data_IF_414734333620
#
_entry.id   IF_414734333620
#
_cell.length_a   1.000
_cell.length_b   1.000
_cell.length_c   1.000
_cell.angle_alpha   90.00
_cell.angle_beta   90.00
_cell.angle_gamma   90.00
#
_symmetry.space_group_name_H-M   'P 1'
#
loop_
_entity.id
_entity.type
_entity.pdbx_description
1 polymer ?
#
# COMPACT_ATOMS: atom_id res chain seq x y z
N UNK A 1 17.19 -6.16 -0.17
CA UNK A 1 15.79 -6.35 -1.05
C UNK A 1 14.78 -5.38 -0.47
N UNK A 2 14.07 -5.15 -1.45
CA UNK A 2 12.82 -4.09 -1.06
C UNK A 2 11.99 -4.92 -1.57
N UNK A 3 10.68 -5.03 -0.89
CA UNK A 3 8.96 -5.32 -0.78
C UNK A 3 8.26 -4.53 -0.80
N UNK A 4 7.15 -3.94 -2.17
CA UNK A 4 6.04 -3.58 -2.48
C UNK A 4 5.12 -4.39 -2.71
N UNK A 5 3.65 -3.16 -1.79
CA UNK A 5 2.72 -3.65 -1.78
C UNK A 5 2.01 -2.18 -2.33
N UNK A 6 1.00 -2.19 -3.69
CA UNK A 6 0.51 -0.85 -4.31
C UNK A 6 -0.78 -1.18 -4.50
N UNK A 7 -1.91 0.29 -4.25
CA UNK A 7 -2.29 0.18 -4.72
C UNK A 7 -2.92 0.72 -6.18
N UNK A 8 -2.62 2.01 -6.44
CA UNK A 8 -2.64 3.27 -7.29
C UNK A 8 -1.61 3.39 -7.58
N UNK A 9 -0.16 3.10 -7.20
CA UNK A 9 1.55 3.14 -7.73
C UNK A 9 2.11 3.55 -6.72
N UNK A 10 1.55 4.36 -5.87
CA UNK A 10 2.72 5.29 -4.52
C UNK A 10 3.43 4.27 -4.08
N UNK A 11 3.52 3.35 -3.62
CA UNK A 11 4.42 2.49 -2.93
C UNK A 11 5.32 2.05 -4.20
N UNK A 12 5.00 1.56 -5.33
CA UNK A 12 5.70 1.11 -6.56
C UNK A 12 6.77 2.30 -6.91
N UNK A 13 5.77 3.73 -6.60
CA UNK A 13 7.10 4.72 -7.24
C UNK A 13 8.14 4.74 -6.37
N UNK A 14 7.76 5.07 -4.98
CA UNK A 14 8.77 5.24 -3.60
C UNK A 14 9.71 4.12 -3.88
N UNK A 15 9.05 2.58 -4.25
CA UNK A 15 9.75 1.20 -4.18
C UNK A 15 11.16 1.38 -5.52
N UNK A 16 10.54 2.04 -6.55
CA UNK A 16 11.49 2.20 -7.71
C UNK A 16 12.93 3.17 -7.01
N UNK A 17 12.33 4.24 -6.65
CA UNK A 17 13.27 5.30 -6.22
C UNK A 17 14.26 5.01 -5.54
N UNK A 18 14.31 3.93 -4.34
CA UNK A 18 14.76 3.36 -3.55
C UNK A 18 15.30 2.28 -4.02
N UNK A 19 14.98 1.31 -5.44
CA UNK A 19 15.92 0.85 -6.06
C UNK A 19 16.77 1.25 -6.83
N UNK A 20 16.59 2.39 -7.35
CA UNK A 20 17.70 3.02 -8.28
C UNK A 20 19.20 3.56 -6.93
N UNK A 21 18.42 4.28 -6.30
CA UNK A 21 19.73 4.75 -5.31
C UNK A 21 20.43 3.92 -4.48
N UNK A 22 19.71 2.67 -4.23
CA UNK A 22 20.42 1.46 -3.48
C UNK A 22 21.27 0.42 -4.12
N UNK A 23 20.63 0.70 -5.14
CA UNK A 23 20.93 -0.39 -6.48
C UNK A 23 20.79 -1.53 -5.30
N UNK A 24 19.10 -2.26 -5.32
CA UNK A 24 18.82 -3.00 -4.48
C UNK A 24 17.71 -4.04 -5.10
N UNK A 25 17.28 -5.08 -5.67
CA UNK A 25 16.25 -5.61 -6.30
C UNK A 25 14.81 -4.98 -5.32
N UNK A 26 13.77 -5.07 -6.40
CA UNK A 26 12.28 -5.19 -5.69
C UNK A 26 11.48 -5.83 -6.25
N UNK A 27 10.71 -6.13 -5.65
CA UNK A 27 9.45 -7.09 -5.95
C UNK A 27 8.08 -6.92 -5.03
N UNK A 28 6.90 -6.97 -5.93
CA UNK A 28 5.82 -6.54 -5.54
C UNK A 28 5.06 -8.25 -4.78
N UNK A 29 4.43 -7.96 -4.00
CA UNK A 29 4.22 -8.47 -2.86
C UNK A 29 2.46 -8.48 -3.34
N UNK A 30 1.93 -7.58 -4.76
CA UNK A 30 0.45 -7.51 -4.91
C UNK A 30 0.82 -9.32 -5.74
N UNK A 31 1.78 -9.50 -6.36
CA UNK A 31 2.22 -10.94 -6.84
C UNK A 31 2.26 -12.02 -6.20
N UNK A 32 2.81 -11.89 -5.04
CA UNK A 32 3.16 -12.88 -4.24
C UNK A 32 1.94 -13.03 -3.49
N UNK A 33 1.35 -12.21 -3.25
CA UNK A 33 -0.03 -12.73 -2.26
C UNK A 33 -1.47 -13.16 -3.21
N UNK A 34 -1.35 -12.42 -4.50
CA UNK A 34 -2.40 -12.96 -5.43
C UNK A 34 -2.12 -14.27 -5.95
N UNK A 35 -0.63 -15.37 -5.62
CA UNK A 35 -0.42 -16.30 -6.23
C UNK A 35 -0.64 -17.28 -4.90
N UNK A 36 -0.74 -16.64 -3.51
CA UNK A 36 -0.48 -17.28 -2.68
C UNK A 36 0.78 -17.97 -2.09
N UNK A 37 1.47 -17.11 -3.00
CA UNK A 37 2.94 -17.91 -2.90
C UNK A 37 3.91 -17.04 -1.20
N UNK A 38 3.73 -18.03 -0.33
CA UNK A 38 4.85 -17.85 0.84
C UNK A 38 6.03 -18.46 0.87
N UNK A 39 6.57 -18.56 -0.03
CA UNK A 39 7.79 -19.45 -0.56
C UNK A 39 9.22 -19.00 0.43
N UNK A 40 10.18 -19.52 0.85
CA UNK A 40 11.27 -18.92 1.41
C UNK A 40 11.83 -18.01 0.90
N UNK A 41 11.93 -16.53 1.51
CA UNK A 41 12.88 -15.54 1.13
C UNK A 41 14.15 -15.25 1.75
N UNK A 42 14.62 -15.23 0.66
CA UNK A 42 16.62 -15.42 1.22
C UNK A 42 17.08 -13.70 0.78
N UNK A 43 16.97 -12.59 1.87
CA UNK A 43 17.35 -11.78 1.72
C UNK A 43 18.92 -10.77 1.70
N UNK A 44 20.22 -11.36 2.60
CA UNK A 44 21.00 -11.32 2.61
C UNK A 44 21.39 -9.75 3.03
N UNK A 45 21.16 -9.18 4.08
CA UNK A 45 21.09 -8.50 4.45
C UNK A 45 19.88 -7.28 5.01
N UNK A 46 19.82 -6.52 4.44
CA UNK A 46 18.65 -5.19 4.48
C UNK A 46 17.36 -5.94 4.00
N UNK A 47 16.29 -5.40 4.63
CA UNK A 47 14.66 -5.94 4.15
C UNK A 47 13.42 -4.18 3.95
N UNK A 48 13.28 -4.12 3.10
CA UNK A 48 13.04 -2.91 3.09
C UNK A 48 11.04 -3.34 2.58
N UNK A 49 10.30 -3.21 3.33
CA UNK A 49 8.98 -2.91 2.92
C UNK A 49 8.29 -1.50 2.79
N UNK A 50 7.58 -1.37 1.71
CA UNK A 50 6.91 -0.13 0.79
C UNK A 50 5.95 -0.12 1.09
N UNK A 51 5.06 0.60 1.53
CA UNK A 51 3.78 0.34 1.64
C UNK A 51 2.47 1.06 1.89
N UNK A 52 1.53 0.98 1.60
CA UNK A 52 0.73 2.32 1.83
C UNK A 52 0.17 2.19 3.45
N UNK A 53 -0.81 3.50 3.94
CA UNK A 53 -1.25 3.22 5.15
C UNK A 53 -2.40 3.28 5.14
N UNK A 54 -2.93 2.01 5.79
CA UNK A 54 -4.30 1.50 5.76
C UNK A 54 -5.22 1.70 6.83
N UNK A 55 -6.11 2.85 7.46
CA UNK A 55 -6.49 3.10 8.54
C UNK A 55 -5.40 3.27 9.75
N UNK A 56 -4.29 4.00 9.31
CA UNK A 56 -3.41 4.50 9.99
C UNK A 56 -2.46 3.01 10.58
N UNK A 57 -2.79 1.66 9.54
CA UNK A 57 -1.23 0.31 9.48
C UNK A 57 -1.27 0.26 8.49
N UNK A 58 -0.01 -0.77 8.46
CA UNK A 58 -0.11 -1.48 7.13
C UNK A 58 -1.17 -2.45 6.68
N UNK A 59 -1.76 -2.58 5.19
CA UNK A 59 -2.37 -3.47 4.87
C UNK A 59 -2.85 -4.66 5.79
N UNK A 60 -4.10 -5.55 6.10
CA UNK A 60 -4.02 -6.59 6.64
C UNK A 60 -3.25 -7.88 5.77
N UNK A 61 -3.37 -7.20 4.22
CA UNK A 61 -3.36 -8.49 3.43
C UNK A 61 -1.83 -8.57 3.62
N UNK A 62 -0.86 -7.68 4.17
CA UNK A 62 0.14 -7.60 3.81
C UNK A 62 0.72 -8.08 4.73
N UNK A 63 0.25 -7.75 6.55
CA UNK A 63 0.95 -7.86 7.69
C UNK A 63 0.68 -9.53 7.75
N UNK A 64 -0.30 -9.97 7.26
CA UNK A 64 -0.91 -11.54 6.93
C UNK A 64 0.40 -12.41 5.98
N UNK A 65 0.60 -11.14 4.98
CA UNK A 65 1.80 -12.25 3.97
C UNK A 65 3.00 -12.38 4.79
N UNK A 66 3.31 -11.10 5.48
CA UNK A 66 5.26 -11.15 6.13
C UNK A 66 4.64 -12.15 7.19
N UNK A 67 3.66 -12.20 7.90
CA UNK A 67 3.43 -12.85 9.50
C UNK A 67 3.54 -14.91 8.60
N UNK A 68 3.35 -14.88 7.30
CA UNK A 68 2.89 -16.48 6.89
C UNK A 68 4.54 -16.80 6.04
N UNK A 69 4.71 -15.62 5.56
CA UNK A 69 6.43 -15.49 4.67
C UNK A 69 7.72 -15.97 5.87
N UNK A 70 8.07 -17.05 5.27
CA UNK A 70 9.47 -17.36 6.08
C UNK A 70 10.82 -16.53 5.46
N UNK A 71 11.74 -15.58 6.37
CA UNK A 71 12.76 -15.05 5.65
C UNK A 71 13.72 -15.43 6.17
N UNK A 72 15.06 -15.68 5.44
CA UNK A 72 15.86 -15.95 5.69
C UNK A 72 16.95 -14.83 5.16
N UNK A 73 18.41 -15.12 6.25
CA UNK A 73 19.79 -13.91 6.69
C UNK A 73 19.18 -12.77 6.38
N UNK A 74 18.34 -12.33 7.18
CA UNK A 74 17.48 -10.72 7.32
C UNK A 74 18.63 -9.99 8.74
N UNK A 75 19.37 -8.69 8.37
CA UNK A 75 20.36 -8.55 9.24
C UNK A 75 19.31 -7.02 9.61
N UNK A 76 18.71 -6.25 8.98
CA UNK A 76 17.96 -5.11 9.42
C UNK A 76 16.67 -4.91 8.49
N UNK A 77 15.49 -4.33 9.36
CA UNK A 77 13.86 -4.21 8.69
C UNK A 77 13.51 -2.70 8.85
N UNK A 78 13.08 -2.31 7.24
CA UNK A 78 13.08 -0.90 7.45
C UNK A 78 11.41 -1.08 6.74
N UNK A 79 10.58 0.02 7.40
CA UNK A 79 9.62 0.14 7.04
C UNK A 79 9.10 1.68 6.09
N UNK A 80 8.92 2.06 4.78
CA UNK A 80 8.39 3.32 4.23
C UNK A 80 7.11 3.18 3.69
N UNK A 81 6.12 3.98 4.07
CA UNK A 81 4.73 3.76 4.22
C UNK A 81 4.09 5.19 4.16
N UNK A 82 3.50 4.99 2.29
CA UNK A 82 3.07 6.31 2.53
C UNK A 82 1.60 6.02 2.50
N UNK A 83 1.37 7.65 2.70
CA UNK A 83 -0.17 8.41 3.30
C UNK A 83 -0.45 9.86 2.80
N UNK A 84 -1.72 9.93 2.55
CA UNK A 84 -1.97 11.08 2.03
C UNK A 84 -1.65 12.56 3.34
N UNK A 85 -1.92 11.93 4.74
CA UNK A 85 -1.95 12.58 5.47
C UNK A 85 -0.74 12.46 6.43
N UNK A 86 -1.04 11.41 7.15
CA UNK A 86 -0.30 10.55 8.76
C UNK A 86 -0.51 9.11 8.41
N UNK A 87 0.66 8.94 9.07
CA UNK A 87 0.43 7.20 9.47
C UNK A 87 0.41 6.70 10.95
N UNK A 88 -0.09 7.71 11.46
CA UNK A 88 -0.64 7.85 12.74
C UNK A 88 0.64 7.15 13.79
N UNK A 89 0.14 5.55 14.82
CA UNK A 89 1.14 5.06 15.37
C UNK A 89 1.47 3.73 14.24
N UNK A 90 1.63 3.57 13.22
CA UNK A 90 2.09 2.59 12.30
C UNK A 90 3.35 2.18 12.93
N UNK A 91 4.03 2.83 13.00
CA UNK A 91 5.49 2.31 13.72
C UNK A 91 5.44 1.29 14.95
N UNK A 92 4.90 1.39 15.91
CA UNK A 92 4.36 0.15 16.84
C UNK A 92 3.89 -0.93 16.24
N UNK A 93 3.10 -0.85 15.64
CA UNK A 93 2.74 -2.31 14.68
C UNK A 93 3.67 -3.05 14.03
N UNK A 94 4.53 -2.04 13.17
CA UNK A 94 5.40 -2.48 11.99
C UNK A 94 6.36 -3.21 13.30
N UNK A 95 6.84 -2.59 14.82
CA UNK A 95 7.91 -2.81 15.62
C UNK A 95 7.51 -4.61 16.26
N UNK A 96 6.43 -4.29 16.77
CA UNK A 96 5.65 -5.35 17.10
C UNK A 96 5.55 -6.76 15.84
N UNK A 97 5.25 -6.52 14.80
CA UNK A 97 5.27 -7.39 13.90
C UNK A 97 6.61 -7.93 13.83
N UNK A 98 7.98 -7.28 13.67
CA UNK A 98 9.60 -7.66 13.56
C UNK A 98 9.47 -8.04 14.74
N UNK A 99 9.27 -7.61 16.00
CA UNK A 99 9.41 -8.73 17.25
C UNK A 99 8.99 -10.23 17.09
N UNK A 100 8.31 -10.62 16.68
CA UNK A 100 7.18 -11.92 15.98
C UNK A 100 8.24 -12.46 15.19
N UNK A 101 8.69 -11.81 14.39
CA UNK A 101 9.36 -12.45 13.20
C UNK A 101 11.19 -12.48 13.77
N UNK A 102 11.54 -12.04 14.96
CA UNK A 102 12.87 -11.82 14.97
C UNK A 102 13.57 -10.86 14.72
N UNK A 103 13.10 -9.83 13.83
CA UNK A 103 13.93 -8.86 12.83
C UNK A 103 14.34 -8.05 13.76
N UNK A 104 15.49 -7.48 13.26
CA UNK A 104 16.26 -5.96 14.06
C UNK A 104 15.07 -5.36 13.45
N UNK A 105 14.43 -4.01 13.50
CA UNK A 105 13.73 -3.48 13.28
C UNK A 105 14.24 -1.82 13.64
N UNK A 106 14.76 -1.05 12.15
CA UNK A 106 15.48 0.01 12.56
C UNK A 106 14.45 1.27 11.86
N UNK A 107 13.32 1.11 11.94
CA UNK A 107 12.20 2.19 12.05
C UNK A 107 11.26 2.25 10.81
N UNK A 108 9.96 3.18 10.66
CA UNK A 108 8.95 3.52 10.03
C UNK A 108 9.01 4.71 9.52
N UNK A 109 9.60 5.04 8.20
CA UNK A 109 9.20 6.45 7.79
C UNK A 109 8.14 6.58 7.19
N UNK A 110 7.07 8.12 7.63
CA UNK A 110 6.23 8.30 6.59
C UNK A 110 6.48 8.91 5.29
N UNK A 111 5.92 8.80 4.48
CA UNK A 111 6.32 9.35 2.71
C UNK A 111 4.82 10.69 2.40
N UNK A 112 4.40 11.22 2.25
CA UNK A 112 3.50 12.13 2.01
C UNK A 112 3.21 11.96 0.39
N UNK A 113 2.43 11.28 -0.01
CA UNK A 113 1.90 10.67 -1.60
C UNK A 113 0.63 11.23 -1.78
N UNK A 114 0.46 11.49 -3.13
CA UNK A 114 -1.00 12.27 -3.22
C UNK A 114 -2.16 11.01 -3.00
N UNK A 115 -3.44 11.37 -2.01
CA UNK A 115 -4.77 10.87 -1.73
C UNK A 115 -5.09 10.09 -2.68
N UNK A 116 -5.53 9.05 -2.87
CA UNK A 116 -5.94 7.75 -3.69
C UNK A 116 -7.28 6.99 -2.94
N UNK A 117 -7.82 6.97 -1.73
CA UNK A 117 -8.56 6.35 -1.39
C UNK A 117 -10.26 7.15 -1.70
N UNK A 118 -10.54 6.75 -3.14
CA UNK A 118 -11.88 7.37 -3.36
C UNK A 118 -13.26 6.87 -2.98
N UNK A 119 -13.01 6.06 -2.18
CA UNK A 119 -14.41 5.69 -1.14
C UNK A 119 -14.53 6.57 -0.49
N UNK A 120 -13.84 7.42 0.26
CA UNK A 120 -14.24 8.65 1.40
C UNK A 120 -13.71 9.74 0.88
N UNK A 121 -12.43 9.97 -0.03
CA UNK A 121 -11.61 10.87 0.28
C UNK A 121 -12.09 11.78 -1.40
N UNK A 122 -11.38 12.82 -1.75
CA UNK A 122 -11.39 13.42 -3.30
C UNK A 122 -9.94 13.26 -3.38
N UNK A 123 -9.69 12.55 -5.04
CA UNK A 123 -7.76 12.15 -5.63
C UNK A 123 -7.62 13.60 -6.15
N UNK A 124 -6.47 14.26 -5.64
CA UNK A 124 -5.85 14.97 -6.38
C UNK A 124 -5.90 15.30 -8.19
N UNK A 125 -5.65 16.33 -8.85
CA UNK A 125 -5.66 16.42 -10.02
C UNK A 125 -3.90 15.88 -10.47
N UNK A 126 -3.97 16.05 -11.66
CA UNK A 126 -2.63 15.63 -12.27
C UNK A 126 -1.67 16.54 -12.22
N UNK A 127 -1.75 17.25 -12.00
CA UNK A 127 -0.47 18.56 -11.60
C UNK A 127 -0.48 19.36 -9.83
N UNK A 128 -1.20 18.55 -9.28
CA UNK A 128 -1.16 18.42 -7.83
C UNK A 128 -0.89 17.79 -7.36
N UNK A 129 -1.13 16.33 -8.22
CA UNK A 129 -0.26 15.06 -7.60
C UNK A 129 1.13 15.67 -8.07
N UNK A 130 1.54 15.87 -9.17
CA UNK A 130 3.07 15.92 -9.60
C UNK A 130 3.56 16.93 -8.61
N UNK A 131 2.94 18.04 -7.83
CA UNK A 131 3.78 18.71 -6.51
C UNK A 131 3.96 17.88 -5.25
N UNK A 132 2.71 16.98 -5.11
CA UNK A 132 2.74 16.31 -4.01
C UNK A 132 3.77 15.16 -4.02
N UNK A 133 3.94 14.87 -5.29
CA UNK A 133 4.65 13.67 -5.43
C UNK A 133 6.42 14.34 -5.66
N UNK A 134 6.32 15.35 -5.83
CA UNK A 134 7.94 16.34 -5.95
C UNK A 134 8.42 16.57 -4.58
N UNK A 135 7.48 16.80 -3.45
CA UNK A 135 7.61 17.27 -2.48
C UNK A 135 7.99 16.12 -1.13
N UNK A 136 7.96 14.94 -1.71
CA UNK A 136 8.26 13.27 -1.58
C UNK A 136 9.97 13.10 -1.49
N UNK A 137 9.99 13.55 -2.72
CA UNK A 137 11.91 13.45 -3.11
C UNK A 137 12.93 13.66 -2.07
N UNK A 138 13.13 14.66 -1.18
CA UNK A 138 13.85 14.69 0.03
C UNK A 138 13.67 13.98 1.09
N UNK A 139 11.88 13.56 1.59
CA UNK A 139 12.26 12.56 2.62
C UNK A 139 12.64 10.90 1.87
N UNK A 140 11.97 10.27 0.59
CA UNK A 140 12.61 9.32 0.18
C UNK A 140 14.49 9.75 0.04
N UNK A 141 14.90 10.64 -0.63
CA UNK A 141 16.60 10.71 -0.48
C UNK A 141 16.82 10.63 1.29
N UNK A 142 16.02 10.90 2.15
CA UNK A 142 16.42 10.54 3.49
C UNK A 142 16.32 8.96 4.35
N UNK A 143 15.23 8.17 3.40
CA UNK A 143 14.89 7.06 3.98
C UNK A 143 16.21 6.40 3.27
N UNK A 144 17.02 6.86 2.03
CA UNK A 144 17.97 6.36 1.41
C UNK A 144 19.34 6.14 1.87
N UNK A 145 19.18 7.32 2.51
CA UNK A 145 20.61 7.84 3.12
C UNK A 145 20.42 6.93 4.53
N UNK A 146 19.59 6.72 5.38
CA UNK A 146 19.52 6.49 6.79
C UNK A 146 19.49 4.26 5.94
N UNK A 147 19.26 4.00 5.13
CA UNK A 147 19.16 2.59 4.88
C UNK A 147 20.91 2.64 4.31
N UNK A 148 21.38 3.14 3.49
CA UNK A 148 22.82 2.93 3.14
C UNK A 148 23.93 3.13 4.38
N UNK A 149 23.34 3.38 5.30
CA UNK A 149 24.18 3.80 6.43
C UNK A 149 24.12 3.13 7.74
N UNK A 150 23.24 2.18 7.45
CA UNK A 150 23.08 0.99 8.29
C UNK A 150 21.67 2.22 9.83
N UNK A 151 21.49 3.20 9.56
CA UNK A 151 21.17 4.27 10.45
C UNK A 151 19.44 3.63 10.93
N UNK A 152 18.94 4.06 12.01
CA UNK A 152 17.50 3.88 12.13
C UNK A 152 16.62 5.20 11.46
N UNK A 153 15.55 5.17 11.28
CA UNK A 153 14.96 6.19 10.82
C UNK A 153 14.29 7.19 12.17
N UNK A 154 14.30 8.14 11.71
CA UNK A 154 13.91 9.33 13.06
C UNK A 154 12.50 8.82 13.31
N UNK A 155 12.54 9.01 14.94
CA UNK A 155 11.75 8.47 15.87
C UNK A 155 10.67 9.59 15.31
N UNK A 156 9.04 9.78 15.01
CA UNK A 156 8.10 10.50 14.90
C UNK A 156 7.57 10.80 16.21
N UNK A 157 7.17 11.88 16.44
CA UNK A 157 6.49 12.27 17.68
C UNK A 157 4.98 11.72 17.82
N UNK A 158 4.57 10.94 18.53
CA UNK A 158 3.42 10.69 18.62
C UNK A 158 2.29 11.50 19.49
N UNK A 159 1.14 11.33 19.67
CA UNK A 159 0.06 12.25 20.00
C UNK A 159 -0.90 11.12 20.14
N UNK A 160 -1.60 11.56 21.60
CA UNK A 160 -2.71 10.72 22.06
C UNK A 160 -3.82 9.96 21.38
N UNK A 161 -4.15 10.94 19.88
CA UNK A 161 -4.72 10.48 19.05
C UNK A 161 -4.47 9.88 18.04
N UNK A 162 -3.39 9.88 17.83
CA UNK A 162 -2.60 8.25 16.44
C UNK A 162 -2.64 7.11 17.55
N UNK A 163 -2.12 6.70 18.67
CA UNK A 163 -2.40 5.74 19.43
C UNK A 163 -3.95 5.19 19.53
N UNK A 164 -4.85 6.25 19.43
CA UNK A 164 -6.34 5.75 19.38
C UNK A 164 -6.84 5.18 18.10
N UNK A 165 -6.12 6.09 16.62
CA UNK A 165 -6.61 6.35 15.54
C UNK A 165 -6.18 4.38 15.80
N UNK A 166 -4.67 4.39 15.64
CA UNK A 166 -3.87 2.96 15.12
C UNK A 166 -4.62 1.99 15.76
N UNK A 167 -5.02 1.90 17.19
CA UNK A 167 -6.07 1.06 17.62
C UNK A 167 -7.23 0.22 17.08
N UNK A 168 -8.25 1.44 18.16
CA UNK A 168 -9.64 1.38 17.95
C UNK A 168 -10.38 1.02 17.00
N UNK A 169 -9.99 2.79 16.19
CA UNK A 169 -10.37 3.08 14.86
C UNK A 169 -10.01 1.99 13.60
N UNK A 170 -8.73 1.59 13.55
CA UNK A 170 -8.10 0.61 12.67
C UNK A 170 -9.20 -0.67 12.41
N UNK A 171 -9.43 -1.09 13.76
CA UNK A 171 -9.96 -2.63 14.25
C UNK A 171 -11.49 -2.17 14.28
N UNK A 172 -11.85 -1.50 14.04
CA UNK A 172 -13.66 -1.12 13.68
C UNK A 172 -13.40 -0.92 12.26
N UNK A 173 -12.98 0.18 11.74
CA UNK A 173 -12.70 0.84 10.22
C UNK A 173 -12.80 -0.52 9.36
N UNK A 174 -12.24 -1.87 9.45
CA UNK A 174 -12.39 -2.52 8.29
C UNK A 174 -13.61 -3.60 8.46
N UNK A 175 -14.32 -3.92 9.69
CA UNK A 175 -15.68 -4.64 9.37
C UNK A 175 -16.91 -3.42 9.12
N UNK A 176 -16.53 -2.30 9.30
CA UNK A 176 -17.88 -1.22 8.90
C UNK A 176 -17.38 -0.64 7.66
N UNK A 177 -16.44 -0.60 6.90
CA UNK A 177 -15.99 0.75 5.65
C UNK A 177 -15.54 -0.31 4.63
N UNK A 178 -14.59 -1.05 4.72
CA UNK A 178 -14.10 -2.29 3.74
C UNK A 178 -14.79 -3.25 3.18
N UNK A 179 -15.85 -2.65 2.25
CA UNK A 179 -16.78 -3.91 1.94
C UNK A 179 -16.69 -3.29 0.24
N UNK A 180 -16.77 -4.83 -0.30
CA UNK A 180 -16.70 -5.14 -1.64
C UNK A 180 -18.05 -4.92 -2.20
N UNK A 181 -19.32 -5.04 -2.22
CA UNK A 181 -20.08 -5.20 -2.32
C UNK A 181 -20.91 -3.50 -3.04
N UNK A 182 -20.54 -2.38 -2.31
CA UNK A 182 -20.60 -1.35 -3.26
C UNK A 182 -19.87 -1.11 -4.23
N UNK A 183 -19.02 -2.13 -5.10
CA UNK A 183 -18.33 -1.59 -5.88
C UNK A 183 -19.14 -2.13 -6.89
N UNK A 184 -19.71 -1.79 -8.40
CA UNK A 184 -20.31 -1.89 -9.47
C UNK A 184 -19.34 -1.55 -10.83
N UNK A 185 -19.58 -2.10 -12.11
CA UNK A 185 -19.40 -1.51 -13.39
C UNK A 185 -20.34 -0.98 -13.53
N UNK A 186 -20.26 0.09 -14.82
CA UNK A 186 -21.08 0.72 -15.01
C UNK A 186 -21.50 0.25 -16.58
N UNK A 187 -22.25 0.88 -17.84
CA UNK A 187 -22.28 1.07 -18.86
C UNK A 187 -21.29 0.61 -20.45
N UNK A 188 -20.37 1.27 -19.35
CA UNK A 188 -18.96 1.88 -20.04
C UNK A 188 -18.18 0.64 -20.11
N UNK A 189 -18.14 -0.50 -18.76
CA UNK A 189 -17.48 -1.60 -18.97
C UNK A 189 -17.44 -2.50 -20.04
N UNK A 190 -16.14 -2.24 -20.91
CA UNK A 190 -15.78 -3.02 -21.69
C UNK A 190 -15.33 -4.73 -21.37
N UNK A 191 -15.24 -5.24 -20.31
CA UNK A 191 -15.37 -6.35 -20.00
C UNK A 191 -13.30 -6.76 -20.05
N UNK A 192 -12.32 -5.68 -20.51
CA UNK A 192 -11.11 -6.01 -21.00
C UNK A 192 -10.37 -6.75 -19.82
N UNK A 193 -10.64 -7.19 -18.79
CA UNK A 193 -10.03 -8.06 -17.50
C UNK A 193 -9.04 -7.01 -17.10
N UNK A 194 -8.87 -6.00 -17.01
CA UNK A 194 -7.73 -5.34 -16.31
C UNK A 194 -7.90 -5.00 -14.80
N UNK A 195 -8.65 -5.24 -14.57
CA UNK A 195 -9.52 -4.80 -13.05
C UNK A 195 -9.31 -6.15 -12.33
N UNK A 196 -9.55 -7.49 -13.01
CA UNK A 196 -9.19 -9.21 -12.36
C UNK A 196 -7.71 -8.93 -12.26
N UNK A 197 -7.51 -8.61 -13.46
CA UNK A 197 -5.62 -9.17 -13.24
C UNK A 197 -5.05 -7.92 -12.10
N UNK A 198 -5.61 -6.75 -11.89
CA UNK A 198 -4.71 -6.08 -10.81
C UNK A 198 -5.33 -6.14 -9.28
N UNK A 199 -6.27 -7.01 -9.45
CA UNK A 199 -6.63 -7.44 -7.74
C UNK A 199 -6.02 -8.75 -6.94
N UNK A 200 -5.11 -8.11 -6.13
CA UNK A 200 -4.37 -8.83 -5.32
C UNK A 200 -5.20 -9.93 -4.76
N UNK A 201 -6.48 -10.15 -4.54
CA UNK A 201 -7.28 -11.28 -3.64
C UNK A 201 -7.66 -11.83 -4.64
N UNK A 202 -7.92 -11.93 -5.87
CA UNK A 202 -8.24 -12.25 -7.29
C UNK A 202 -10.01 -12.20 -6.96
N UNK A 203 -10.31 -11.05 -6.44
CA UNK A 203 -11.78 -10.94 -5.77
C UNK A 203 -12.97 -10.39 -6.74
N UNK A 204 -12.23 -10.35 -8.09
CA UNK A 204 -12.94 -9.70 -9.93
C UNK A 204 -12.71 -11.07 -10.13
N UNK A 205 -14.06 -11.31 -11.56
CA UNK A 205 -14.62 -11.62 -12.68
C UNK A 205 -14.90 -10.90 -13.23
N UNK A 206 -14.48 -11.55 -14.94
CA UNK A 206 -15.51 -10.46 -15.60
C UNK A 206 -17.26 -11.60 -16.18
N UNK A 207 -17.61 -11.38 -16.09
CA UNK A 207 -18.69 -12.00 -16.37
C UNK A 207 -20.00 -11.02 -17.57
N UNK A 208 -20.25 -11.78 -18.04
CA UNK A 208 -21.25 -11.03 -19.18
C UNK A 208 -20.85 -9.83 -19.59
N UNK A 209 -19.29 -9.94 -20.04
CA UNK A 209 -18.49 -8.67 -19.93
C UNK A 209 -18.55 -7.40 -19.51
N UNK A 210 -18.74 -7.79 -18.14
CA UNK A 210 -18.97 -6.78 -17.23
C UNK A 210 -17.73 -7.20 -15.70
N UNK A 211 -17.82 -6.77 -15.11
CA UNK A 211 -16.56 -6.83 -13.95
C UNK A 211 -17.76 -7.05 -12.53
N UNK A 212 -17.52 -8.14 -11.99
CA UNK A 212 -18.34 -8.38 -10.85
C UNK A 212 -17.43 -8.96 -9.81
N UNK A 213 -17.82 -8.46 -8.10
CA UNK A 213 -17.06 -8.49 -7.35
C UNK A 213 -17.08 -9.74 -6.35
N UNK A 214 -16.68 -10.22 -5.72
CA UNK A 214 -17.10 -11.39 -4.73
C UNK A 214 -16.60 -10.62 -3.12
N UNK A 215 -16.78 -11.28 -1.92
CA UNK A 215 -16.54 -10.48 -0.95
C UNK A 215 -15.32 -10.57 -0.25
N UNK A 216 -14.26 -10.75 -0.97
CA UNK A 216 -12.95 -10.58 -0.41
C UNK A 216 -12.30 -9.21 -0.96
N UNK A 217 -12.27 -8.19 -0.60
CA UNK A 217 -11.50 -6.71 -0.30
C UNK A 217 -10.93 -6.22 0.31
N UNK A 218 -9.68 -5.60 -0.28
CA UNK A 218 -8.53 -4.47 0.54
C UNK A 218 -9.07 -3.24 0.23
N UNK A 219 -9.66 -2.76 -0.26
CA UNK A 219 -9.90 -1.74 -0.49
C UNK A 219 -8.57 -0.65 -1.23
N UNK A 220 -7.95 -1.36 -1.44
CA UNK A 220 -6.56 -0.97 -2.62
C UNK A 220 -6.78 -0.07 -3.84
N UNK A 221 -8.29 0.32 -4.34
CA UNK A 221 -8.79 0.83 -5.16
C UNK A 221 -7.62 1.07 -6.52
N UNK A 222 -7.29 -0.09 -6.81
CA UNK A 222 -6.23 -0.20 -8.12
C UNK A 222 -7.37 -0.43 -9.33
N UNK A 223 -8.09 -1.40 -8.93
CA UNK A 223 -9.26 -1.67 -10.21
C UNK A 223 -10.25 -0.22 -10.69
N UNK A 224 -10.71 0.61 -9.65
CA UNK A 224 -11.33 1.63 -10.17
C UNK A 224 -10.60 2.62 -10.33
N UNK A 225 -9.18 3.06 -9.94
CA UNK A 225 -8.31 4.11 -10.69
C UNK A 225 -7.68 3.94 -11.80
N UNK A 226 -7.23 2.33 -12.15
CA UNK A 226 -7.05 1.81 -13.63
C UNK A 226 -7.94 1.62 -14.94
N UNK A 227 -9.12 1.82 -14.35
CA UNK A 227 -10.23 1.33 -15.49
C UNK A 227 -9.88 2.38 -16.76
N UNK A 228 -9.48 2.03 -17.48
CA UNK A 228 -9.60 2.84 -18.59
C UNK A 228 -10.57 3.63 -19.21
N UNK A 229 -11.95 2.94 -19.26
CA UNK A 229 -13.14 4.13 -19.31
C UNK A 229 -13.78 4.42 -18.05
N UNK A 230 -13.14 4.49 -16.82
CA UNK A 230 -13.61 4.70 -15.39
C UNK A 230 -14.70 4.32 -15.40
N UNK A 231 -14.90 3.12 -15.88
CA UNK A 231 -16.43 2.61 -15.92
C UNK A 231 -16.30 1.50 -14.37
N UNK A 232 -16.05 1.96 -13.24
CA UNK A 232 -16.02 1.09 -11.98
C UNK A 232 -16.25 2.07 -10.79
N UNK A 233 -17.51 2.37 -10.03
CA UNK A 233 -17.86 2.85 -8.88
C UNK A 233 -17.78 2.12 -7.33
N UNK A 234 -17.51 3.19 -6.67
CA UNK A 234 -17.91 2.57 -5.60
C UNK A 234 -19.36 3.40 -4.43
N UNK A 235 -20.30 2.70 -4.77
CA UNK A 235 -21.51 3.25 -4.97
C UNK A 235 -21.81 4.66 -5.61
N UNK A 236 -22.15 5.73 -4.42
CA UNK A 236 -22.43 6.75 -5.09
C UNK A 236 -20.71 7.97 -4.84
N UNK A 237 -20.48 7.25 -4.03
CA UNK A 237 -19.24 8.03 -3.63
C UNK A 237 -18.00 8.67 -4.39
N UNK A 238 -17.52 7.82 -5.30
CA UNK A 238 -16.49 7.69 -6.16
C UNK A 238 -17.08 8.47 -7.83
N UNK A 239 -18.61 8.79 -7.66
CA UNK A 239 -18.87 9.48 -9.08
C UNK A 239 -18.29 10.82 -9.33
N UNK A 240 -17.78 11.37 -10.21
CA UNK A 240 -17.25 12.36 -10.76
C UNK A 240 -16.10 12.64 -10.28
N UNK A 241 -15.90 11.53 -9.36
CA UNK A 241 -14.14 12.39 -8.73
C UNK A 241 -12.98 11.64 -9.97
N UNK A 242 -11.51 12.28 -9.65
CA UNK A 242 -10.59 11.91 -10.29
C UNK A 242 -10.05 10.89 -9.88
N UNK A 243 -9.38 9.97 -11.54
CA UNK A 243 -9.10 8.58 -11.22
C UNK A 243 -7.26 8.89 -10.73
N UNK A 244 -6.54 9.13 -9.60
CA UNK A 244 -5.33 9.46 -9.66
C UNK A 244 -4.77 7.59 -9.59
N UNK A 245 -3.97 7.56 -10.52
CA UNK A 245 -3.07 6.36 -10.81
C UNK A 245 -1.69 6.50 -11.34
N UNK A 246 -0.73 6.44 -10.75
CA UNK A 246 0.92 6.42 -11.16
C UNK A 246 1.21 5.63 -11.50
N UNK A 247 2.02 5.09 -12.67
CA UNK A 247 2.78 4.35 -13.24
C UNK A 247 4.50 4.20 -13.02
#
# INVERSE_FOLDING_TARGET
>A
MIYYFTGTGNSRYIARELHQQLNEDYISMNTLIRNNDHSLQNIQGTLVFVVPTYAWRIPRIVEEWIRLTAFKDVEEVYFVMDCGENIGNAGHYNRKLCEKKGFNYKGTMEIIMPENYLAMFDTPEDDEAKKIIKQADPVIKQAVSCIHQHLPFPSMSLQLKDKFQSSIVNTVFYPLFVKAAAFYSTDECIGCGLCEKLCPLKNIQIKDHRSVWGKECTHCMACIAKCPKKAIEYGKKSKGKNRYYID
#
